data_IF_820644661502
#
_entry.id   IF_820644661502
#
_cell.length_a   1.000
_cell.length_b   1.000
_cell.length_c   1.000
_cell.angle_alpha   90.00
_cell.angle_beta   90.00
_cell.angle_gamma   90.00
#
_symmetry.space_group_name_H-M   'P 1'
#
loop_
_entity.id
_entity.type
_entity.pdbx_description
1 polymer ?
#
# COMPACT_ATOMS: atom_id res chain seq x y z
N UNK A 1 14.01 -19.21 -14.18
CA UNK A 1 13.72 -17.57 -15.01
C UNK A 1 13.56 -16.36 -14.09
N UNK A 2 14.53 -15.28 -14.05
CA UNK A 2 14.55 -13.90 -13.28
C UNK A 2 13.27 -13.54 -13.19
N UNK A 3 12.21 -13.49 -12.67
CA UNK A 3 11.17 -12.45 -12.83
C UNK A 3 11.58 -11.11 -12.48
N UNK A 4 11.62 -10.41 -13.64
CA UNK A 4 12.44 -9.17 -13.69
C UNK A 4 10.99 -8.15 -12.73
N UNK A 5 10.89 -8.07 -11.67
CA UNK A 5 9.47 -6.83 -11.19
C UNK A 5 9.70 -5.22 -12.08
N UNK A 6 8.21 -5.07 -12.90
CA UNK A 6 8.21 -4.27 -13.68
C UNK A 6 7.95 -3.01 -13.09
N UNK A 7 9.13 -2.09 -13.00
CA UNK A 7 9.49 -1.00 -12.10
C UNK A 7 8.33 -0.26 -12.56
N UNK A 8 8.13 -0.38 -13.84
CA UNK A 8 6.79 0.91 -14.33
C UNK A 8 6.19 0.33 -15.16
N UNK A 9 4.48 0.92 -15.05
CA UNK A 9 3.16 0.36 -16.18
C UNK A 9 3.30 1.27 -17.02
N UNK A 10 2.43 0.98 -17.74
CA UNK A 10 1.68 1.53 -18.75
C UNK A 10 0.05 1.74 -18.25
N UNK A 11 -0.50 2.80 -18.92
CA UNK A 11 -2.08 3.21 -18.70
C UNK A 11 -2.83 1.80 -18.85
N UNK A 12 -2.77 1.66 -19.90
CA UNK A 12 -3.44 0.26 -20.14
C UNK A 12 -3.19 -0.77 -19.13
N UNK A 13 -2.07 -1.77 -18.50
CA UNK A 13 -1.59 -2.36 -17.21
C UNK A 13 -2.59 -1.79 -16.14
N UNK A 14 -2.19 -0.35 -16.24
CA UNK A 14 -3.18 -0.12 -14.79
C UNK A 14 -4.87 0.21 -15.32
N UNK A 15 -4.92 -0.07 -16.44
CA UNK A 15 -6.57 0.38 -16.61
C UNK A 15 -6.94 -1.34 -16.28
N UNK A 16 -6.31 -1.96 -16.56
CA UNK A 16 -6.34 -4.08 -16.53
C UNK A 16 -6.19 -4.34 -14.80
N UNK A 17 -5.49 -3.79 -14.20
CA UNK A 17 -5.51 -3.38 -13.00
C UNK A 17 -6.44 -3.43 -11.81
N UNK A 18 -7.08 -1.97 -12.13
CA UNK A 18 -7.83 -1.58 -11.91
C UNK A 18 -9.16 -1.55 -11.89
N UNK A 19 -9.44 -2.99 -12.65
CA UNK A 19 -10.61 -2.96 -14.03
C UNK A 19 -11.41 -2.09 -14.18
N UNK A 20 -10.54 -0.69 -14.73
CA UNK A 20 -11.25 0.54 -15.75
C UNK A 20 -11.15 -0.16 -17.32
N UNK A 21 -12.38 0.07 -17.64
CA UNK A 21 -12.68 -0.48 -18.96
C UNK A 21 -11.80 0.64 -20.07
N UNK A 22 -11.39 1.94 -19.32
CA UNK A 22 -11.13 2.67 -20.77
C UNK A 22 -9.56 3.15 -19.78
N UNK A 23 -9.03 2.85 -20.90
CA UNK A 23 -7.28 4.12 -20.66
C UNK A 23 -7.73 5.05 -20.71
N UNK A 24 -8.68 6.27 -21.33
CA UNK A 24 -8.89 7.60 -20.91
C UNK A 24 -9.61 8.27 -19.58
N UNK A 25 -9.81 7.01 -18.97
CA UNK A 25 -10.06 7.37 -17.74
C UNK A 25 -9.11 7.38 -16.85
N UNK A 26 -8.17 6.10 -17.04
CA UNK A 26 -6.63 6.36 -16.71
C UNK A 26 -6.13 7.65 -16.96
N UNK A 27 -6.09 7.96 -18.15
CA UNK A 27 -5.06 9.44 -18.27
C UNK A 27 -5.92 10.14 -17.84
N UNK A 28 -7.14 10.29 -17.84
CA UNK A 28 -8.02 11.60 -16.39
C UNK A 28 -7.71 11.79 -15.68
N UNK A 29 -7.66 10.57 -15.01
CA UNK A 29 -7.18 10.60 -13.16
C UNK A 29 -5.77 10.73 -13.08
N UNK A 30 -4.99 10.41 -14.07
CA UNK A 30 -3.75 10.68 -13.80
C UNK A 30 -3.28 12.63 -14.02
N UNK A 31 -4.37 12.57 -14.53
CA UNK A 31 -3.77 14.66 -15.00
C UNK A 31 -4.30 15.28 -14.07
N UNK A 32 -5.36 14.61 -13.31
CA UNK A 32 -6.28 15.14 -12.21
C UNK A 32 -5.46 14.75 -10.32
N UNK A 33 -4.29 14.04 -10.85
CA UNK A 33 -3.67 13.69 -10.14
C UNK A 33 -4.26 12.79 -8.78
N UNK A 34 -5.43 11.96 -9.32
CA UNK A 34 -6.20 11.19 -8.13
C UNK A 34 -5.71 9.82 -8.19
N UNK A 35 -4.75 9.24 -9.34
CA UNK A 35 -3.89 8.07 -9.58
C UNK A 35 -2.20 8.59 -9.09
N UNK A 36 -1.27 7.65 -8.62
CA UNK A 36 -0.10 8.19 -8.74
C UNK A 36 0.60 8.12 -10.30
N UNK A 37 1.20 8.82 -10.93
CA UNK A 37 1.95 9.37 -11.77
C UNK A 37 3.26 10.26 -12.36
N UNK A 38 3.65 10.31 -12.77
CA UNK A 38 4.53 11.21 -13.40
C UNK A 38 4.60 11.62 -14.78
N UNK A 39 4.07 12.67 -15.29
CA UNK A 39 4.36 12.61 -16.54
C UNK A 39 5.93 13.45 -16.83
N UNK A 40 6.49 12.64 -17.91
CA UNK A 40 7.95 12.45 -18.36
C UNK A 40 7.88 12.89 -19.84
N UNK A 41 8.20 13.80 -20.27
CA UNK A 41 7.67 15.07 -21.76
C UNK A 41 6.38 14.87 -21.74
N UNK A 42 5.74 13.60 -23.26
CA UNK A 42 4.70 13.27 -23.62
C UNK A 42 4.15 12.03 -23.26
N UNK A 43 4.64 11.23 -22.41
CA UNK A 43 4.55 10.12 -21.32
C UNK A 43 4.23 10.01 -20.13
N UNK A 44 2.86 9.11 -19.82
CA UNK A 44 3.37 9.21 -19.00
C UNK A 44 3.96 8.01 -17.75
N UNK A 45 4.88 8.33 -16.63
CA UNK A 45 5.60 6.89 -16.15
C UNK A 45 4.42 6.82 -14.82
N UNK A 46 4.26 5.54 -14.73
CA UNK A 46 3.41 5.26 -13.44
C UNK A 46 4.29 4.00 -12.74
N UNK A 47 5.09 4.36 -11.38
CA UNK A 47 5.50 3.83 -10.44
C UNK A 47 4.74 2.05 -10.25
N UNK A 48 4.78 1.14 -10.49
CA UNK A 48 3.89 0.02 -10.10
C UNK A 48 4.09 -0.35 -8.44
N UNK A 49 5.20 0.42 -7.62
CA UNK A 49 5.64 0.48 -6.17
C UNK A 49 4.60 1.15 -6.10
N UNK A 50 3.96 2.41 -6.33
CA UNK A 50 3.30 3.90 -6.23
C UNK A 50 2.06 3.52 -6.12
N UNK A 51 1.81 3.04 -6.90
CA UNK A 51 0.24 2.29 -7.17
C UNK A 51 0.01 1.34 -6.52
N UNK A 52 0.82 0.18 -6.13
CA UNK A 52 0.27 -0.35 -5.05
C UNK A 52 0.43 0.20 -3.06
N UNK A 53 1.28 0.83 -3.26
CA UNK A 53 1.07 1.19 -1.52
C UNK A 53 -0.39 2.65 -1.92
N UNK A 54 -0.72 3.27 -3.04
CA UNK A 54 -1.85 3.83 -3.16
C UNK A 54 -2.81 3.23 -2.69
N UNK A 55 -3.02 1.94 -3.85
CA UNK A 55 -4.26 1.00 -3.24
C UNK A 55 -4.68 0.44 -2.50
N UNK A 56 -3.21 0.30 -1.17
CA UNK A 56 -3.18 -0.26 -0.02
C UNK A 56 -4.09 1.11 1.45
N UNK A 57 -3.53 2.40 0.98
CA UNK A 57 -3.77 3.33 1.66
C UNK A 57 -5.02 3.61 1.55
N UNK A 58 -5.20 3.91 0.20
CA UNK A 58 -6.73 3.97 -0.02
C UNK A 58 -7.51 3.12 0.55
N UNK A 59 -7.58 1.61 0.51
CA UNK A 59 -8.01 0.37 1.11
C UNK A 59 -8.43 0.32 2.73
N UNK A 60 -6.88 0.97 3.21
CA UNK A 60 -6.76 1.53 4.58
C UNK A 60 -7.65 2.49 5.11
N UNK A 61 -7.75 3.65 4.19
CA UNK A 61 -8.64 4.55 4.42
C UNK A 61 -10.01 4.64 5.07
N UNK A 62 -10.87 3.53 4.08
CA UNK A 62 -11.69 3.14 4.60
C UNK A 62 -12.03 2.68 5.92
N UNK A 63 -10.94 1.85 6.26
CA UNK A 63 -10.68 1.07 7.67
C UNK A 63 -9.82 2.17 8.70
N UNK A 64 -9.64 3.54 8.12
CA UNK A 64 -9.04 4.28 9.29
C UNK A 64 -10.14 4.80 10.46
N UNK A 65 -11.19 4.89 10.04
CA UNK A 65 -12.42 5.64 11.39
C UNK A 65 -12.43 3.97 12.03
N UNK A 66 -12.68 2.65 11.15
CA UNK A 66 -12.62 1.46 12.77
C UNK A 66 -10.91 2.02 13.14
N UNK A 67 -10.40 1.73 12.72
CA UNK A 67 -8.88 1.82 13.56
C UNK A 67 -8.93 3.28 14.48
N UNK A 68 -9.70 4.17 14.31
CA UNK A 68 -9.59 5.02 15.42
C UNK A 68 -10.23 4.69 16.51
N UNK A 69 -11.27 4.21 16.23
CA UNK A 69 -12.61 3.83 16.72
C UNK A 69 -11.86 2.88 18.18
N UNK A 70 -11.80 1.54 17.65
CA UNK A 70 -10.37 1.00 18.44
C UNK A 70 -9.49 1.14 18.89
N UNK A 71 -8.75 2.49 18.77
CA UNK A 71 -7.35 3.19 19.63
C UNK A 71 -6.53 3.01 18.64
N UNK A 72 -6.46 2.39 17.55
CA UNK A 72 -5.23 2.49 17.06
C UNK A 72 -4.46 3.68 15.90
N UNK A 73 -3.35 4.44 16.44
CA UNK A 73 -2.94 5.29 15.53
C UNK A 73 -2.70 4.64 14.54
N UNK A 74 -3.22 5.52 13.07
CA UNK A 74 -2.85 4.94 11.63
C UNK A 74 -1.55 5.55 11.40
N UNK A 75 -1.10 6.51 11.95
CA UNK A 75 0.03 6.79 11.54
C UNK A 75 1.39 5.82 12.46
N UNK A 76 1.22 5.54 13.08
CA UNK A 76 2.17 4.46 13.66
C UNK A 76 1.87 3.18 13.25
N UNK A 77 0.58 2.63 12.82
CA UNK A 77 0.37 1.70 12.34
C UNK A 77 1.01 1.08 10.76
N UNK A 78 1.00 2.82 9.94
CA UNK A 78 1.51 2.56 8.95
C UNK A 78 3.20 3.01 8.54
N UNK A 79 3.66 3.14 9.92
CA UNK A 79 5.10 2.67 10.45
C UNK A 79 5.97 1.73 10.42
N UNK A 80 4.88 1.30 11.29
CA UNK A 80 5.03 -0.32 11.46
C UNK A 80 5.11 -1.05 9.96
N UNK A 81 4.41 -1.11 9.61
CA UNK A 81 4.34 -1.47 8.01
C UNK A 81 4.86 -1.50 6.91
N UNK A 82 5.54 -0.42 7.18
CA UNK A 82 6.64 0.28 6.12
C UNK A 82 8.39 -0.63 6.79
N UNK A 83 8.35 -0.63 8.05
CA UNK A 83 9.17 -1.56 8.94
C UNK A 83 9.02 -2.53 8.25
N UNK A 84 8.06 -3.12 8.57
CA UNK A 84 7.65 -4.86 8.13
C UNK A 84 7.64 -5.16 6.27
N UNK A 85 7.40 -4.15 5.71
CA UNK A 85 8.19 -4.17 4.23
C UNK A 85 9.57 -3.97 3.96
N UNK A 86 10.29 -3.58 4.40
CA UNK A 86 11.91 -3.43 4.90
C UNK A 86 12.89 -4.62 5.31
N UNK A 87 11.88 -5.36 6.54
CA UNK A 87 12.15 -6.86 6.64
C UNK A 87 11.81 -7.45 6.22
N UNK A 88 10.57 -7.92 5.26
CA UNK A 88 10.10 -8.70 4.02
C UNK A 88 11.39 -9.53 3.79
N UNK A 89 12.49 -8.97 3.23
CA UNK A 89 13.43 -9.63 2.90
C UNK A 89 14.04 -10.37 3.47
N UNK A 90 13.73 -11.15 4.74
CA UNK A 90 13.97 -11.60 5.80
C UNK A 90 13.18 -12.40 5.79
N UNK A 91 12.78 -14.45 5.53
CA UNK A 91 12.18 -15.34 4.75
C UNK A 91 11.17 -15.24 5.84
N UNK A 92 10.79 -14.91 6.90
CA UNK A 92 9.67 -16.31 7.92
C UNK A 92 8.69 -15.11 8.83
N UNK A 93 7.47 -15.12 8.68
CA UNK A 93 6.07 -14.58 9.21
C UNK A 93 6.70 -15.27 11.14
N UNK A 94 6.92 -16.16 11.20
CA UNK A 94 7.50 -16.71 12.72
C UNK A 94 8.67 -16.01 13.34
N UNK A 95 8.72 -14.97 13.08
CA UNK A 95 9.87 -13.86 13.53
C UNK A 95 9.15 -12.73 13.92
N UNK A 96 7.93 -12.54 13.23
CA UNK A 96 7.34 -11.07 13.36
C UNK A 96 6.53 -11.37 15.21
N UNK A 97 6.41 -12.39 15.37
CA UNK A 97 5.75 -12.39 16.81
C UNK A 97 6.64 -12.85 17.83
N UNK A 98 7.93 -12.77 18.14
CA UNK A 98 9.11 -12.07 18.39
C UNK A 98 9.05 -11.39 18.98
N UNK A 99 9.21 -10.28 18.22
CA UNK A 99 9.16 -8.98 18.55
C UNK A 99 8.90 -8.68 20.29
N UNK A 100 9.42 -7.92 21.01
CA UNK A 100 9.35 -7.51 22.52
C UNK A 100 8.05 -6.55 21.68
N UNK A 101 8.36 -5.05 20.78
CA UNK A 101 7.21 -4.80 20.92
C UNK A 101 5.51 -5.09 21.08
N UNK A 102 5.38 -6.42 19.89
CA UNK A 102 4.42 -7.08 19.44
C UNK A 102 3.94 -7.59 20.58
N UNK A 103 4.40 -7.62 22.20
CA UNK A 103 4.01 -8.86 23.29
C UNK A 103 2.97 -7.90 24.08
N UNK A 104 3.26 -6.47 24.30
CA UNK A 104 2.61 -5.17 24.57
C UNK A 104 1.20 -5.42 24.19
N UNK A 105 1.46 -5.39 23.03
CA UNK A 105 -0.40 -5.17 21.80
C UNK A 105 -1.10 -6.01 22.24
N UNK A 106 -0.47 -7.19 22.18
CA UNK A 106 -1.70 -8.58 23.17
C UNK A 106 -2.00 -8.35 24.20
N UNK A 107 -1.17 -8.00 25.03
CA UNK A 107 -1.84 -7.74 26.76
C UNK A 107 -2.97 -6.77 26.94
N UNK A 108 -2.65 -5.51 25.42
CA UNK A 108 -3.68 -4.49 26.00
C UNK A 108 -5.05 -4.92 25.41
N UNK A 109 -5.08 -5.46 24.23
CA UNK A 109 -5.81 -5.97 22.93
C UNK A 109 -6.89 -7.29 24.26
N UNK A 110 -6.11 -8.20 24.89
CA UNK A 110 -7.01 -8.87 25.33
C UNK A 110 -7.45 -8.14 26.92
N UNK A 111 -7.17 -7.08 27.41
CA UNK A 111 -7.71 -6.38 28.69
C UNK A 111 -8.44 -5.48 28.41
N UNK A 112 -8.99 -5.47 26.83
CA UNK A 112 -10.13 -4.68 26.22
C UNK A 112 -11.48 -5.62 26.36
N UNK A 113 -11.72 -6.19 27.18
CA UNK A 113 -12.86 -7.32 27.72
C UNK A 113 -14.11 -6.69 28.55
#
# INVERSE_FOLDING_TARGET
MRNKRKETMTAQELADLLGIKSVQTVYKLLNEGKIPGVKVGHQWVIPTQAILDWLYVAALGSQKRILEHIGVDFGELMDWIAKLRHYENCSNLDNLVKMPEFGSIKEEVVNLR
#
